data_IF_677418044380
#
_entry.id   IF_677418044380
#
_cell.length_a   1.000
_cell.length_b   1.000
_cell.length_c   1.000
_cell.angle_alpha   90.00
_cell.angle_beta   90.00
_cell.angle_gamma   90.00
#
_symmetry.space_group_name_H-M   'P 1'
#
loop_
_entity.id
_entity.type
_entity.pdbx_description
1 polymer ?
#
# COMPACT_ATOMS: atom_id res chain seq x y z
N UNK A 1 -31.28 -27.94 -56.63
CA UNK A 1 -30.78 -26.57 -56.41
C UNK A 1 -29.79 -26.51 -55.29
N UNK A 2 -28.47 -26.06 -56.27
CA UNK A 2 -27.04 -26.58 -55.51
C UNK A 2 -27.05 -24.38 -55.30
N UNK A 3 -27.28 -24.50 -53.89
CA UNK A 3 -26.46 -23.08 -53.69
C UNK A 3 -25.22 -22.99 -53.60
N UNK A 4 -24.71 -21.80 -54.27
CA UNK A 4 -23.66 -21.53 -54.43
C UNK A 4 -22.62 -21.41 -53.62
N UNK A 5 -21.57 -22.06 -53.24
CA UNK A 5 -20.58 -21.93 -52.09
C UNK A 5 -19.42 -20.40 -52.57
N UNK A 6 -19.95 -19.79 -53.36
CA UNK A 6 -18.96 -18.20 -53.33
C UNK A 6 -20.02 -17.18 -52.62
N UNK A 7 -20.93 -17.30 -52.36
CA UNK A 7 -22.15 -16.38 -51.41
C UNK A 7 -21.90 -16.74 -50.29
N UNK A 8 -21.31 -17.76 -49.71
CA UNK A 8 -21.18 -18.24 -47.95
C UNK A 8 -19.50 -17.38 -48.02
N UNK A 9 -18.79 -17.58 -48.90
CA UNK A 9 -17.44 -17.09 -48.60
C UNK A 9 -17.52 -15.20 -48.43
N UNK A 10 -18.19 -14.69 -48.88
CA UNK A 10 -18.86 -13.69 -49.46
C UNK A 10 -19.22 -12.81 -47.96
N UNK A 11 -20.38 -13.47 -47.27
CA UNK A 11 -20.69 -12.96 -45.85
C UNK A 11 -20.10 -13.54 -44.87
N UNK A 12 -18.61 -14.67 -44.74
CA UNK A 12 -17.66 -14.40 -44.03
C UNK A 12 -16.49 -13.87 -43.75
N UNK A 13 -16.00 -12.82 -44.72
CA UNK A 13 -15.38 -12.05 -45.18
C UNK A 13 -15.83 -10.28 -44.91
N UNK A 14 -17.17 -10.25 -44.89
CA UNK A 14 -17.88 -9.00 -44.20
C UNK A 14 -17.97 -8.91 -42.81
N UNK A 15 -18.05 -10.29 -42.16
CA UNK A 15 -18.03 -10.82 -40.99
C UNK A 15 -16.65 -10.11 -40.15
N UNK A 16 -15.68 -10.41 -40.77
CA UNK A 16 -14.03 -10.74 -39.74
C UNK A 16 -13.71 -8.99 -40.28
N UNK A 17 -14.75 -8.43 -41.26
CA UNK A 17 -14.00 -6.81 -41.36
C UNK A 17 -14.85 -5.66 -40.22
N UNK A 18 -15.98 -6.70 -39.75
CA UNK A 18 -16.46 -5.51 -38.46
C UNK A 18 -15.99 -5.81 -37.22
N UNK A 19 -14.76 -6.40 -37.07
CA UNK A 19 -14.43 -6.80 -35.52
C UNK A 19 -13.38 -6.61 -35.65
N UNK A 20 -12.65 -5.99 -36.58
CA UNK A 20 -11.28 -5.24 -36.41
C UNK A 20 -11.72 -3.71 -36.15
N UNK A 21 -11.99 -3.35 -34.95
CA UNK A 21 -12.05 -2.09 -34.58
C UNK A 21 -10.64 -1.78 -34.35
N UNK A 22 -9.92 -1.16 -35.52
CA UNK A 22 -9.16 -0.60 -35.52
C UNK A 22 -9.13 0.17 -34.30
N UNK A 23 -8.27 0.66 -33.48
CA UNK A 23 -8.31 1.55 -32.46
C UNK A 23 -7.74 2.83 -33.52
N UNK A 24 -8.28 3.37 -34.11
CA UNK A 24 -7.83 4.69 -34.96
C UNK A 24 -7.23 5.30 -33.80
N UNK A 25 -5.73 5.34 -33.78
CA UNK A 25 -5.48 6.37 -32.95
C UNK A 25 -5.77 7.54 -33.30
N UNK A 26 -7.00 8.00 -32.86
CA UNK A 26 -7.70 9.19 -33.05
C UNK A 26 -6.58 10.71 -33.03
N UNK A 27 -6.12 11.00 -33.41
CA UNK A 27 -4.99 12.39 -33.57
C UNK A 27 -6.03 13.50 -33.69
N UNK A 28 -6.86 13.23 -32.35
CA UNK A 28 -7.43 14.20 -31.54
C UNK A 28 -6.79 15.17 -30.94
N UNK A 29 -6.53 16.45 -30.77
CA UNK A 29 -6.17 17.26 -29.84
C UNK A 29 -6.37 16.59 -28.39
N UNK A 30 -5.36 16.97 -27.64
CA UNK A 30 -5.19 16.34 -26.68
C UNK A 30 -6.39 17.46 -25.34
N UNK A 31 -7.46 17.21 -24.85
CA UNK A 31 -8.73 18.19 -24.19
C UNK A 31 -7.62 19.28 -23.23
N UNK A 32 -8.33 20.09 -23.37
CA UNK A 32 -7.71 21.30 -22.50
C UNK A 32 -8.07 21.50 -21.34
N UNK A 33 -8.85 20.46 -20.90
CA UNK A 33 -9.11 20.64 -19.59
C UNK A 33 -8.26 19.01 -18.67
N UNK A 34 -7.62 20.01 -17.67
CA UNK A 34 -6.09 19.35 -16.74
C UNK A 34 -7.16 18.24 -16.33
N UNK A 35 -8.37 18.09 -15.81
CA UNK A 35 -8.85 16.90 -15.44
C UNK A 35 -9.73 15.90 -15.93
N UNK A 36 -9.74 16.41 -17.40
CA UNK A 36 -9.76 14.90 -18.66
C UNK A 36 -9.01 14.62 -18.67
N UNK A 37 -7.74 15.15 -18.81
CA UNK A 37 -6.06 14.68 -19.04
C UNK A 37 -5.87 13.49 -18.02
N UNK A 38 -5.79 14.22 -16.84
CA UNK A 38 -5.80 13.32 -15.57
C UNK A 38 -6.59 11.77 -15.59
N UNK A 39 -7.88 12.18 -16.20
CA UNK A 39 -8.43 10.38 -16.31
C UNK A 39 -7.68 9.86 -17.35
N UNK A 40 -7.74 10.57 -18.51
CA UNK A 40 -7.12 9.72 -19.77
C UNK A 40 -5.72 9.11 -19.30
N UNK A 41 -4.69 9.66 -17.92
CA UNK A 41 -3.68 9.17 -17.74
C UNK A 41 -3.97 7.79 -17.01
N UNK A 42 -4.93 8.26 -16.11
CA UNK A 42 -4.90 7.29 -15.11
C UNK A 42 -5.17 5.51 -16.15
N UNK A 43 -5.91 5.71 -16.82
CA UNK A 43 -6.03 4.72 -17.90
C UNK A 43 -5.03 3.91 -18.87
N UNK A 44 -4.41 4.94 -18.91
CA UNK A 44 -2.94 4.75 -19.42
C UNK A 44 -1.65 4.03 -18.92
N UNK A 45 -2.06 4.68 -17.12
CA UNK A 45 -1.44 3.73 -15.96
C UNK A 45 -1.91 2.42 -15.93
N UNK A 46 -3.00 2.22 -15.83
CA UNK A 46 -4.11 1.03 -15.80
C UNK A 46 -3.20 -0.21 -16.80
N UNK A 47 -2.59 0.02 -17.87
CA UNK A 47 -2.51 -0.36 -19.12
C UNK A 47 -1.32 -0.38 -18.81
N UNK A 48 -0.29 -0.15 -18.30
CA UNK A 48 0.79 0.03 -18.06
C UNK A 48 2.06 0.65 -19.47
N UNK A 49 0.83 2.01 -19.77
CA UNK A 49 1.42 3.01 -20.54
C UNK A 49 2.45 4.20 -19.81
N UNK A 50 3.28 3.80 -19.40
CA UNK A 50 3.20 4.61 -17.90
C UNK A 50 4.21 6.00 -19.02
N UNK A 51 4.58 5.60 -20.06
CA UNK A 51 5.44 7.00 -20.74
C UNK A 51 4.09 7.96 -20.95
N UNK A 52 3.52 7.14 -21.70
CA UNK A 52 2.11 8.15 -22.39
C UNK A 52 1.21 8.57 -21.59
N UNK A 53 1.03 8.00 -20.19
CA UNK A 53 0.59 8.51 -18.73
C UNK A 53 1.31 9.97 -18.82
N UNK A 54 2.51 9.87 -18.49
CA UNK A 54 3.61 10.70 -18.07
C UNK A 54 3.63 12.37 -19.37
N UNK A 55 3.25 11.93 -20.07
CA UNK A 55 3.66 13.12 -21.48
C UNK A 55 1.57 13.85 -21.50
N UNK A 56 0.78 12.98 -21.40
CA UNK A 56 -0.71 13.42 -20.93
C UNK A 56 -1.03 14.20 -19.67
N UNK A 57 -0.28 14.01 -18.23
CA UNK A 57 -0.01 14.69 -17.37
C UNK A 57 1.12 15.88 -17.67
N UNK A 58 2.12 15.73 -18.34
CA UNK A 58 3.15 16.94 -18.49
C UNK A 58 1.76 18.08 -19.24
N UNK A 59 0.78 17.91 -20.45
CA UNK A 59 0.27 18.50 -20.69
C UNK A 59 -1.33 19.60 -19.88
N UNK A 60 -0.90 18.11 -18.61
CA UNK A 60 -2.51 19.02 -18.09
C UNK A 60 -1.79 20.14 -16.91
N UNK A 61 -0.05 19.66 -16.70
CA UNK A 61 0.32 21.02 -15.55
C UNK A 61 0.69 22.03 -16.93
N UNK A 62 0.51 21.88 -18.03
CA UNK A 62 1.07 22.82 -18.65
C UNK A 62 0.10 24.21 -18.77
N UNK A 63 -1.39 23.40 -18.87
CA UNK A 63 -2.61 24.22 -18.63
C UNK A 63 -2.97 24.47 -17.57
N UNK A 64 -2.90 23.81 -16.52
CA UNK A 64 -2.69 24.60 -15.01
C UNK A 64 -0.92 23.96 -14.37
N UNK A 65 -0.30 24.80 -13.94
CA UNK A 65 0.80 24.55 -13.17
C UNK A 65 0.96 24.27 -11.94
N UNK A 66 -0.48 24.50 -11.15
CA UNK A 66 -1.19 24.45 -9.59
C UNK A 66 -1.99 23.15 -9.81
N UNK A 67 -2.38 22.31 -10.72
CA UNK A 67 -3.10 21.14 -10.40
C UNK A 67 -2.65 19.47 -10.04
N UNK A 68 -2.42 19.98 -8.90
CA UNK A 68 -1.41 19.15 -7.58
C UNK A 68 -2.13 17.50 -7.66
N UNK A 69 -3.61 17.30 -8.23
CA UNK A 69 -3.65 16.00 -8.54
C UNK A 69 -2.86 14.78 -10.00
N UNK A 70 -2.42 15.92 -10.66
CA UNK A 70 -1.67 15.51 -11.88
C UNK A 70 -0.39 15.25 -11.42
N UNK A 71 0.50 15.81 -10.45
CA UNK A 71 1.87 15.78 -9.73
C UNK A 71 1.75 14.23 -9.09
N UNK A 72 0.55 14.51 -8.48
CA UNK A 72 0.23 13.25 -7.85
C UNK A 72 0.13 12.48 -8.51
N UNK A 73 -0.49 12.30 -9.15
CA UNK A 73 -0.24 10.82 -10.08
C UNK A 73 0.77 10.47 -10.89
N UNK A 74 1.57 11.70 -11.64
CA UNK A 74 2.84 11.36 -12.08
C UNK A 74 3.87 10.75 -10.94
N UNK A 75 3.68 11.75 -9.62
CA UNK A 75 4.51 10.47 -8.65
C UNK A 75 4.46 9.35 -7.99
N UNK A 76 3.02 8.87 -8.54
CA UNK A 76 2.41 7.82 -8.23
C UNK A 76 3.00 6.36 -9.55
N UNK A 77 2.88 7.48 -10.89
CA UNK A 77 3.60 6.41 -12.30
C UNK A 77 5.44 6.54 -11.90
N UNK A 78 5.65 7.40 -11.66
CA UNK A 78 7.22 6.83 -11.44
C UNK A 78 7.43 6.19 -10.04
N UNK A 79 6.68 6.00 -9.57
CA UNK A 79 7.00 5.16 -8.07
C UNK A 79 6.53 3.76 -8.40
N UNK A 80 5.15 3.64 -9.19
CA UNK A 80 5.02 1.78 -9.97
C UNK A 80 5.92 1.74 -11.11
N UNK A 81 6.72 2.44 -12.01
CA UNK A 81 7.67 2.59 -12.65
C UNK A 81 9.17 2.13 -12.29
N UNK A 82 9.54 2.07 -11.06
CA UNK A 82 10.69 2.20 -10.07
C UNK A 82 11.81 3.21 -10.50
N UNK A 83 11.09 4.22 -10.95
CA UNK A 83 11.46 5.61 -10.68
C UNK A 83 11.54 6.29 -10.32
N UNK A 84 11.86 6.09 -8.35
CA UNK A 84 11.33 6.34 -7.34
C UNK A 84 12.51 8.02 -6.87
N UNK A 85 13.39 7.96 -7.32
CA UNK A 85 13.53 9.44 -7.46
C UNK A 85 13.31 10.68 -8.65
N UNK A 86 12.62 10.26 -9.37
CA UNK A 86 11.79 11.31 -10.08
C UNK A 86 10.46 11.26 -9.51
N UNK A 87 9.88 10.22 -8.48
CA UNK A 87 8.68 10.35 -7.45
C UNK A 87 8.81 11.06 -6.73
N UNK A 88 9.96 11.01 -6.13
CA UNK A 88 10.67 12.14 -4.70
C UNK A 88 10.40 13.72 -5.38
N UNK A 89 11.37 14.11 -6.69
CA UNK A 89 10.93 15.28 -7.15
C UNK A 89 9.72 15.78 -7.78
N UNK A 90 8.72 14.70 -8.34
CA UNK A 90 6.99 15.80 -8.56
C UNK A 90 6.22 15.90 -7.72
N UNK A 91 6.38 14.37 -6.05
CA UNK A 91 6.10 15.10 -5.14
C UNK A 91 6.16 16.07 -4.25
N UNK A 92 7.67 16.25 -4.09
CA UNK A 92 8.31 17.78 -3.84
C UNK A 92 7.53 19.14 -4.43
N UNK A 93 7.36 18.60 -5.67
CA UNK A 93 6.54 19.72 -6.75
C UNK A 93 5.03 20.08 -6.39
N UNK A 94 4.20 18.83 -6.00
CA UNK A 94 2.73 18.77 -5.62
C UNK A 94 2.85 19.79 -3.73
N UNK A 95 3.85 19.33 -3.00
CA UNK A 95 4.04 19.53 -2.12
C UNK A 95 4.30 21.06 -1.66
N UNK A 96 5.37 21.60 -2.48
CA UNK A 96 5.58 23.19 -2.47
C UNK A 96 4.45 23.63 -3.11
N UNK A 97 3.20 23.46 -3.82
CA UNK A 97 2.35 23.97 -4.35
C UNK A 97 1.02 23.65 -2.80
N UNK A 98 0.78 22.91 -2.55
CA UNK A 98 -0.14 22.24 -1.37
C UNK A 98 0.61 21.88 -0.52
N UNK A 99 1.19 22.18 0.53
CA UNK A 99 2.05 21.55 1.53
C UNK A 99 0.99 20.58 2.62
N UNK A 100 -0.37 20.86 2.76
CA UNK A 100 -1.39 20.51 3.42
C UNK A 100 -2.14 18.98 2.95
N UNK A 101 -1.83 18.80 1.19
CA UNK A 101 -2.08 17.68 0.75
C UNK A 101 -1.73 15.93 1.33
N UNK A 102 -3.01 15.83 1.80
CA UNK A 102 -2.82 14.59 2.26
C UNK A 102 -1.94 13.25 1.41
N UNK A 103 -2.43 13.07 0.47
CA UNK A 103 -1.98 12.14 -1.15
C UNK A 103 -0.33 12.44 -1.10
N UNK A 104 -0.32 13.54 -1.34
CA UNK A 104 1.08 13.99 -1.69
C UNK A 104 2.14 13.50 -0.64
N UNK A 105 1.64 13.63 0.55
CA UNK A 105 2.36 13.57 2.25
C UNK A 105 2.45 12.15 2.38
N UNK A 106 1.70 11.15 2.05
CA UNK A 106 1.33 9.53 1.67
C UNK A 106 2.37 8.69 0.32
N UNK A 107 2.43 9.54 -0.69
CA UNK A 107 2.93 8.85 -1.72
C UNK A 107 4.31 9.31 -1.54
N UNK A 108 4.78 10.81 -1.22
CA UNK A 108 6.37 10.92 -0.45
C UNK A 108 6.85 9.99 0.31
N UNK A 109 6.01 9.57 1.57
CA UNK A 109 6.36 8.57 2.63
C UNK A 109 6.73 7.50 2.12
N UNK A 110 5.98 7.01 1.29
CA UNK A 110 5.83 5.76 0.72
C UNK A 110 7.30 5.61 -0.04
N UNK A 111 7.41 6.87 -1.33
CA UNK A 111 8.90 6.62 -1.98
C UNK A 111 9.85 6.45 -1.03
N UNK A 112 9.90 7.80 -0.06
CA UNK A 112 11.18 7.72 0.86
C UNK A 112 11.55 6.45 1.69
N UNK A 113 10.32 5.59 1.88
CA UNK A 113 10.54 3.98 2.28
C UNK A 113 10.45 3.08 0.98
N UNK A 114 10.49 3.39 0.43
CA UNK A 114 10.86 2.53 -1.22
C UNK A 114 12.80 2.68 -0.78
N UNK A 115 12.91 3.78 -0.83
CA UNK A 115 14.69 4.53 -1.11
C UNK A 115 15.14 4.14 0.67
N UNK A 116 14.69 3.49 1.04
CA UNK A 116 15.14 3.46 2.80
C UNK A 116 15.53 4.63 3.62
N UNK A 117 15.12 5.65 3.01
CA UNK A 117 15.38 7.04 3.30
C UNK A 117 14.01 6.84 4.56
N UNK A 118 14.28 5.94 5.73
CA UNK A 118 13.01 6.08 6.67
C UNK A 118 12.57 7.20 7.79
N UNK A 119 13.68 8.51 8.32
CA UNK A 119 13.60 8.85 8.80
C UNK A 119 12.66 10.35 7.74
N UNK A 120 12.88 10.54 7.01
CA UNK A 120 12.40 11.00 5.94
C UNK A 120 10.99 10.67 5.86
N UNK A 121 10.53 9.10 5.74
CA UNK A 121 9.49 8.54 5.90
C UNK A 121 8.85 8.96 6.77
N UNK A 122 9.07 8.71 7.87
CA UNK A 122 8.51 8.88 9.43
C UNK A 122 7.82 10.99 9.45
N UNK A 123 8.78 11.34 8.90
CA UNK A 123 8.17 12.51 8.74
C UNK A 123 7.00 13.36 7.96
N UNK A 124 6.80 12.48 6.53
CA UNK A 124 5.62 12.70 5.73
C UNK A 124 4.57 12.28 6.73
N UNK A 125 4.87 10.83 7.06
CA UNK A 125 3.41 10.23 7.96
C UNK A 125 2.88 10.77 8.94
N UNK A 126 3.94 11.29 10.03
CA UNK A 126 3.86 12.18 10.92
C UNK A 126 3.12 13.37 10.64
N UNK A 127 3.24 14.24 9.58
CA UNK A 127 2.26 15.72 8.97
C UNK A 127 1.25 14.92 8.83
N UNK A 128 0.87 13.52 7.75
CA UNK A 128 -0.39 13.10 7.17
C UNK A 128 -1.14 12.73 8.87
N UNK A 129 -0.42 12.28 9.89
CA UNK A 129 -1.56 11.80 10.63
C UNK A 129 -2.07 12.80 11.32
N UNK A 130 -1.00 14.26 11.30
CA UNK A 130 -1.82 15.16 11.79
C UNK A 130 -2.77 16.07 10.83
N UNK A 131 -3.04 16.04 9.37
CA UNK A 131 -4.08 16.14 8.74
C UNK A 131 -4.67 15.27 8.60
N UNK A 132 -5.22 13.65 8.47
CA UNK A 132 -5.47 12.89 9.33
C UNK A 132 -5.74 12.17 10.01
N UNK A 133 -6.22 12.90 11.21
CA UNK A 133 -6.26 12.29 12.82
C UNK A 133 -6.43 10.43 12.92
N UNK A 134 -6.23 9.97 13.96
CA UNK A 134 -6.58 8.76 13.98
C UNK A 134 -7.02 7.84 12.94
N UNK A 135 -5.74 8.20 11.83
CA UNK A 135 -6.84 6.57 10.41
C UNK A 135 -5.41 5.95 10.88
N UNK A 136 -5.74 4.51 10.68
CA UNK A 136 -5.41 3.39 11.84
C UNK A 136 -3.77 3.19 10.52
N UNK A 137 -4.26 3.53 9.03
CA UNK A 137 -3.44 2.85 8.48
C UNK A 137 -2.12 3.66 8.09
N UNK A 138 -2.49 5.13 8.34
CA UNK A 138 -1.25 5.63 8.62
C UNK A 138 -0.34 5.59 9.98
N UNK A 139 -1.16 5.22 11.01
CA UNK A 139 -0.37 4.71 12.23
C UNK A 139 0.44 3.64 11.99
N UNK A 140 -0.03 2.65 11.61
CA UNK A 140 0.30 1.28 11.36
C UNK A 140 1.74 1.57 10.19
N UNK A 141 1.79 2.94 9.07
CA UNK A 141 2.69 3.15 8.66
C UNK A 141 3.67 3.66 9.45
N UNK A 142 3.58 4.73 10.04
CA UNK A 142 4.15 5.31 11.18
C UNK A 142 5.35 4.63 11.83
N UNK A 143 4.04 3.21 12.31
CA UNK A 143 4.87 2.11 13.43
C UNK A 143 5.84 1.15 12.39
N UNK A 144 5.38 0.76 11.14
CA UNK A 144 6.72 0.49 10.49
C UNK A 144 8.11 0.86 10.57
N UNK A 145 7.98 2.55 9.72
CA UNK A 145 8.99 3.21 9.95
C UNK A 145 9.85 3.46 11.11
N UNK A 146 9.52 3.10 11.88
CA UNK A 146 9.95 3.01 13.72
C UNK A 146 10.58 1.39 13.62
N UNK A 147 9.83 0.44 13.48
CA UNK A 147 10.69 -0.78 13.48
C UNK A 147 11.89 -1.03 12.19
N UNK A 148 11.94 -0.44 11.10
CA UNK A 148 13.01 -0.62 10.17
C UNK A 148 13.95 0.67 10.95
N UNK A 149 13.62 1.50 11.64
CA UNK A 149 14.49 2.70 12.16
C UNK A 149 15.40 1.35 13.74
N UNK A 150 14.52 0.68 13.99
CA UNK A 150 14.97 -0.45 15.24
C UNK A 150 14.33 0.67 16.47
N UNK A 151 13.88 2.03 16.36
CA UNK A 151 13.14 2.59 17.12
C UNK A 151 12.22 1.47 18.52
N UNK A 152 11.92 0.09 19.06
CA UNK A 152 10.96 -0.17 19.37
C UNK A 152 9.92 0.38 19.86
N UNK A 153 10.23 1.16 21.27
CA UNK A 153 9.28 1.48 22.04
C UNK A 153 8.66 2.79 21.36
N UNK A 154 9.00 3.51 20.38
CA UNK A 154 8.03 4.23 19.35
C UNK A 154 7.02 3.17 18.25
N UNK A 155 7.75 2.19 17.74
CA UNK A 155 6.90 1.02 16.83
C UNK A 155 6.12 0.30 17.48
N UNK A 156 6.08 0.00 19.21
CA UNK A 156 4.87 -0.39 20.05
C UNK A 156 4.17 0.57 20.33
N UNK A 157 4.63 2.11 20.53
CA UNK A 157 3.39 2.68 20.84
C UNK A 157 2.79 3.54 19.63
N UNK A 158 2.90 3.04 18.50
CA UNK A 158 2.12 3.44 17.27
C UNK A 158 1.28 2.43 16.94
N UNK A 159 1.99 1.40 17.06
CA UNK A 159 1.25 0.04 17.05
C UNK A 159 -0.01 -0.17 17.92
N UNK A 160 0.48 0.37 19.31
CA UNK A 160 -0.99 0.51 19.97
C UNK A 160 -2.27 1.36 20.03
N UNK A 161 -1.57 2.72 19.39
CA UNK A 161 -2.42 3.36 18.76
C UNK A 161 -3.36 3.04 17.67
N UNK A 162 -2.99 1.94 16.92
CA UNK A 162 -3.86 0.99 16.06
C UNK A 162 -4.61 0.60 16.47
N UNK A 163 -3.86 -0.63 17.46
CA UNK A 163 -4.83 -1.40 18.38
C UNK A 163 -6.25 -0.45 19.05
N UNK A 164 -5.73 0.85 19.25
CA UNK A 164 -6.57 1.17 20.03
C UNK A 164 -7.95 1.95 19.42
N UNK A 165 -7.82 1.54 18.10
CA UNK A 165 -9.15 1.95 16.83
C UNK A 165 -9.50 0.84 16.24
N UNK A 166 -8.65 -0.51 16.16
CA UNK A 166 -8.67 -1.64 15.65
C UNK A 166 -8.35 -2.67 16.52
N UNK A 167 -9.26 -3.10 17.57
CA UNK A 167 -8.27 -4.10 18.64
C UNK A 167 -8.23 -5.35 17.82
N UNK A 168 -8.64 -5.61 16.64
CA UNK A 168 -8.51 -7.16 16.12
C UNK A 168 -7.63 -6.86 14.70
N UNK A 169 -6.96 -6.12 15.07
CA UNK A 169 -5.71 -6.04 13.69
C UNK A 169 -4.70 -7.16 13.72
N UNK A 170 -5.18 -8.10 12.67
CA UNK A 170 -4.21 -10.01 12.94
C UNK A 170 -2.84 -8.83 12.72
N UNK A 171 -2.26 -7.95 11.78
CA UNK A 171 -1.35 -7.75 11.25
C UNK A 171 -0.51 -7.19 12.31
N UNK A 172 -1.21 -6.16 12.91
CA UNK A 172 -0.56 -5.31 14.03
C UNK A 172 -0.02 -6.64 15.37
N UNK A 173 -0.74 -7.75 16.02
CA UNK A 173 -0.54 -8.34 16.98
C UNK A 173 0.64 -9.53 15.95
N UNK A 174 0.45 -9.54 15.04
CA UNK A 174 1.77 -10.29 14.45
C UNK A 174 3.22 -9.69 14.66
N UNK A 175 2.98 -8.31 14.43
CA UNK A 175 4.06 -7.56 14.29
C UNK A 175 4.91 -7.08 15.83
N UNK A 176 3.63 -6.83 16.87
CA UNK A 176 4.03 -6.85 17.83
C UNK A 176 4.51 -8.19 18.35
N UNK A 177 4.29 -9.17 18.58
CA UNK A 177 5.18 -10.56 19.02
C UNK A 177 6.41 -9.96 18.84
N UNK A 178 6.83 -9.67 17.31
CA UNK A 178 8.02 -9.20 16.96
C UNK A 178 8.75 -8.66 17.79
N UNK A 179 8.08 -7.50 18.04
CA UNK A 179 8.86 -6.03 18.88
C UNK A 179 8.75 -6.98 20.22
N UNK A 180 8.00 -7.35 20.71
CA UNK A 180 8.64 -7.50 22.36
C UNK A 180 9.50 -8.90 22.19
N UNK A 181 9.32 -9.93 21.11
CA UNK A 181 10.88 -11.04 20.99
C UNK A 181 11.80 -10.16 21.40
N UNK A 182 12.10 -9.01 20.54
CA UNK A 182 13.23 -8.31 20.39
C UNK A 182 13.53 -7.63 21.54
N UNK A 183 12.95 -7.08 22.39
CA UNK A 183 12.95 -6.32 23.45
C UNK A 183 12.77 -7.29 24.25
N UNK A 184 13.03 -8.37 24.24
CA UNK A 184 12.55 -10.11 25.24
C UNK A 184 11.93 -9.85 26.52
N UNK A 185 10.90 -8.69 26.15
CA UNK A 185 9.00 -9.27 26.97
C UNK A 185 8.37 -10.54 26.27
N UNK A 186 8.85 -11.60 26.91
CA UNK A 186 8.08 -12.95 26.42
C UNK A 186 7.01 -12.62 27.23
N UNK A 187 6.67 -12.02 28.13
CA UNK A 187 4.68 -12.05 28.75
C UNK A 187 4.16 -11.65 27.90
N UNK A 188 4.05 -10.12 27.16
CA UNK A 188 3.41 -9.79 26.55
C UNK A 188 3.61 -10.05 24.62
N UNK A 189 4.59 -10.92 24.66
CA UNK A 189 4.59 -11.48 23.26
C UNK A 189 3.66 -12.88 23.04
N UNK A 190 3.71 -13.74 24.81
CA UNK A 190 2.93 -14.65 24.72
C UNK A 190 1.81 -14.51 24.70
N UNK A 191 1.06 -13.24 25.03
CA UNK A 191 0.13 -13.14 24.71
C UNK A 191 -0.71 -12.37 23.92
N UNK A 192 0.23 -11.46 22.80
CA UNK A 192 0.03 -10.95 21.76
C UNK A 192 0.18 -12.73 20.40
N UNK A 193 0.68 -13.52 20.77
CA UNK A 193 0.50 -15.16 19.94
C UNK A 193 -1.01 -15.64 20.11
N UNK A 194 -1.55 -15.60 21.62
CA UNK A 194 -2.60 -16.32 21.55
C UNK A 194 -3.54 -15.27 21.19
N UNK A 195 -3.42 -14.03 21.22
CA UNK A 195 -4.72 -13.26 20.62
C UNK A 195 -4.22 -13.48 18.96
N UNK A 196 -3.03 -13.75 18.40
CA UNK A 196 -3.56 -13.81 16.90
C UNK A 196 -3.68 -14.94 16.91
N UNK A 197 -3.54 -15.87 17.51
CA UNK A 197 -4.06 -17.73 17.25
C UNK A 197 -5.68 -17.65 17.14
N UNK A 198 -6.18 -16.77 17.79
CA UNK A 198 -7.54 -16.60 18.26
C UNK A 198 -8.15 -15.70 17.29
N UNK A 199 -8.09 -14.96 16.72
CA UNK A 199 -8.21 -14.00 15.88
C UNK A 199 -8.13 -14.61 14.52
N UNK A 200 -7.03 -15.97 13.81
CA UNK A 200 -6.58 -16.96 13.01
C UNK A 200 -7.98 -17.96 13.05
N UNK A 201 -8.34 -18.35 13.89
CA UNK A 201 -9.24 -18.90 14.82
C UNK A 201 -10.89 -18.09 14.02
N UNK A 202 -11.12 -17.76 14.60
CA UNK A 202 -11.98 -16.64 14.30
C UNK A 202 -12.53 -16.20 12.79
N UNK A 203 -11.41 -15.88 12.02
CA UNK A 203 -11.12 -15.74 10.94
C UNK A 203 -11.25 -17.11 9.74
N UNK A 204 -10.76 -17.87 10.21
CA UNK A 204 -10.15 -19.34 9.19
C UNK A 204 -9.41 -19.15 8.60
N UNK A 205 -8.28 -18.32 9.41
CA UNK A 205 -7.16 -18.02 8.67
C UNK A 205 -5.83 -19.01 8.80
N UNK A 206 -5.59 -20.40 7.91
CA UNK A 206 -4.90 -21.09 8.41
C UNK A 206 -3.43 -20.69 8.81
N UNK A 207 -3.06 -19.64 7.80
CA UNK A 207 -1.53 -18.91 7.69
C UNK A 207 -1.67 -18.14 9.37
N UNK A 208 -2.50 -16.98 9.81
CA UNK A 208 -2.46 -16.30 11.25
C UNK A 208 -1.85 -17.38 11.99
N UNK A 209 -2.82 -18.91 11.58
CA UNK A 209 -2.36 -19.75 12.93
C UNK A 209 -0.86 -20.45 12.75
N UNK A 210 -0.87 -20.76 11.62
CA UNK A 210 0.42 -21.35 12.05
C UNK A 210 1.70 -20.52 11.97
N UNK A 211 1.82 -19.02 11.85
CA UNK A 211 2.35 -18.02 12.59
C UNK A 211 2.49 -18.20 13.36
N UNK A 212 1.45 -18.07 14.40
CA UNK A 212 0.92 -18.24 15.87
C UNK A 212 1.42 -18.95 16.34
N UNK A 213 1.21 -20.53 15.71
CA UNK A 213 2.07 -21.80 16.45
C UNK A 213 3.56 -21.83 16.79
N UNK A 214 4.04 -21.08 15.36
CA UNK A 214 5.85 -21.72 15.14
C UNK A 214 5.76 -20.82 16.45
N UNK A 215 5.57 -19.51 16.40
CA UNK A 215 6.13 -17.91 17.33
C UNK A 215 5.77 -18.64 18.99
N UNK A 216 4.88 -19.26 19.34
CA UNK A 216 4.58 -20.01 20.25
C UNK A 216 5.71 -21.32 20.84
N UNK A 217 6.17 -22.22 19.57
CA UNK A 217 7.13 -23.31 19.60
C UNK A 217 8.36 -22.80 19.66
N UNK A 218 8.66 -21.20 18.97
CA UNK A 218 10.10 -21.04 18.95
C UNK A 218 10.23 -20.00 20.78
N UNK A 219 9.37 -19.47 21.40
CA UNK A 219 9.15 -18.97 22.67
C UNK A 219 9.38 -19.96 23.67
N UNK A 220 8.57 -21.14 23.75
CA UNK A 220 8.84 -22.23 24.64
C UNK A 220 10.49 -22.83 24.29
N UNK A 221 10.97 -23.00 23.51
CA UNK A 221 12.47 -23.56 23.41
C UNK A 221 13.47 -22.47 23.52
N UNK A 222 12.86 -21.31 23.53
CA UNK A 222 14.01 -20.10 23.80
C UNK A 222 13.62 -19.88 25.53
N UNK A 223 12.46 -20.31 25.85
CA UNK A 223 12.33 -20.10 27.48
C UNK A 223 12.53 -21.31 28.39
N UNK A 224 12.68 -22.48 27.78
CA UNK A 224 12.89 -24.05 27.97
C UNK A 224 11.88 -24.08 28.94
N UNK A 225 10.37 -23.92 28.45
CA UNK A 225 8.97 -23.88 29.49
C UNK A 225 8.30 -25.05 28.66
N UNK A 226 7.39 -25.80 29.33
CA UNK A 226 7.00 -26.50 29.22
C UNK A 226 5.46 -26.21 29.02
N UNK A 227 5.17 -27.39 28.32
CA UNK A 227 3.19 -26.46 27.87
C UNK A 227 2.58 -26.03 28.84
N UNK A 228 2.52 -26.66 29.95
CA UNK A 228 1.76 -25.89 31.41
C UNK A 228 2.41 -24.79 31.94
N UNK A 229 3.77 -24.64 32.01
CA UNK A 229 4.18 -23.23 31.99
C UNK A 229 4.15 -22.45 31.19
N UNK A 230 3.72 -22.50 29.87
CA UNK A 230 3.64 -21.90 29.04
C UNK A 230 1.82 -21.25 29.10
N UNK A 231 1.19 -21.94 29.13
CA UNK A 231 -0.15 -22.14 29.23
C UNK A 231 -0.75 -20.88 30.57
N UNK A 232 0.37 -21.47 31.29
CA UNK A 232 0.01 -20.55 32.96
C UNK A 232 0.20 -18.79 32.55
N UNK A 233 1.72 -18.59 31.66
CA UNK A 233 1.70 -17.82 31.15
C UNK A 233 1.28 -16.67 30.01
N UNK A 234 0.10 -17.73 29.93
CA UNK A 234 -0.05 -17.32 28.83
C UNK A 234 -2.09 -16.79 29.17
N UNK A 235 -1.78 -16.83 30.64
CA UNK A 235 -3.14 -16.95 31.45
C UNK A 235 -3.04 -14.78 31.67
N UNK A 236 -3.94 -13.93 32.51
CA UNK A 236 -3.82 -12.90 32.16
C UNK A 236 -3.86 -13.03 33.98
N UNK A 237 -3.09 -11.72 35.05
CA UNK A 237 -2.39 -10.37 34.63
C UNK A 237 -1.61 -10.73 34.02
N UNK A 238 -1.33 -9.71 32.88
CA UNK A 238 0.02 -9.39 31.78
C UNK A 238 0.89 -8.88 32.70
N UNK A 239 0.69 -8.24 33.71
CA UNK A 239 1.70 -6.72 34.13
C UNK A 239 2.93 -7.38 34.25
#
# INVERSE_FOLDING_TARGET
MILNIKTLFLCFFILLSACSNEVKNQGGALSNDPKVLLENAKEKQRIGAYDEAIEILNAAVKIDAKFVPAYNQMGLIFFESDRKDESVVVFKKAMAIDPENLQTRLGLGETYSMLTRNDLAVVQFLKAAKIKKNDPQILFKIALEYWYHQNLEKCKEYYNKVLAIEPNHVQVHLNLISVYERIKDWRHAIKEIEISKRLGEENNDSTTISIAERKKKFIIGRMNLTEEEYIKKSQPPFD
#
